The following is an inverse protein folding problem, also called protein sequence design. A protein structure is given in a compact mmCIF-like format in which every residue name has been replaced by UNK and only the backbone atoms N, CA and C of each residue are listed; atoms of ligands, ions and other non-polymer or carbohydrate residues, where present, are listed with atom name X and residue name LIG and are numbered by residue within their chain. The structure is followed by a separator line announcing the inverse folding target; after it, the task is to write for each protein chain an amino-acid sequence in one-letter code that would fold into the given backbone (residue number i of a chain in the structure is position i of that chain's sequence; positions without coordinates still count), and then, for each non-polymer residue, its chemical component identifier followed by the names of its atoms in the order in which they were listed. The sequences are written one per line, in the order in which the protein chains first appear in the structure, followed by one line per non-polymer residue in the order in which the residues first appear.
data_IF_168780869297
#
_entry.id   IF_168780869297
#
_cell.length_a   1.000
_cell.length_b   1.000
_cell.length_c   1.000
_cell.angle_alpha   90.00
_cell.angle_beta   90.00
_cell.angle_gamma   90.00
#
_symmetry.space_group_name_H-M   'P 1'
#
loop_
_entity.id
_entity.type
_entity.pdbx_description
1 polymer ?
#
# COMPACT_ATOMS: atom_id res chain seq x y z
N UNK A 1 11.42 4.52 -7.28
CA UNK A 1 10.76 4.29 -6.19
C UNK A 1 10.96 3.61 -5.34
N UNK A 2 10.36 3.31 -4.19
CA UNK A 2 10.78 2.45 -3.03
C UNK A 2 9.42 2.12 -2.55
N UNK A 3 9.07 1.15 -2.94
CA UNK A 3 7.24 0.62 -1.92
C UNK A 3 7.47 -0.69 -0.95
N UNK A 4 6.55 -0.96 -0.27
CA UNK A 4 6.66 -1.55 0.55
C UNK A 4 5.07 -2.68 0.24
N UNK A 5 5.32 -3.66 0.13
CA UNK A 5 4.08 -4.65 0.33
C UNK A 5 3.77 -5.98 0.82
N UNK A 6 2.21 -6.24 1.55
CA UNK A 6 2.20 -7.46 2.14
C UNK A 6 1.33 -7.99 2.03
N UNK A 7 0.93 -8.99 1.47
CA UNK A 7 0.06 -9.60 1.16
C UNK A 7 -0.15 -11.39 1.33
N UNK A 8 -0.54 -11.90 2.01
CA UNK A 8 -0.65 -13.39 2.35
C UNK A 8 -0.62 -14.58 1.51
N UNK A 9 -0.79 -14.23 -0.50
CA UNK A 9 -0.65 -14.31 -1.21
C UNK A 9 0.34 -14.34 -2.11
N UNK A 10 1.88 -15.23 -2.00
CA UNK A 10 2.25 -14.94 -2.83
C UNK A 10 2.66 -14.52 -4.45
N UNK A 11 1.54 -14.89 -4.96
CA UNK A 11 1.16 -14.94 -6.67
C UNK A 11 0.54 -13.69 -6.60
N UNK A 12 -0.40 -13.12 -5.69
CA UNK A 12 -0.44 -11.31 -6.08
C UNK A 12 0.31 -10.59 -5.51
N UNK A 13 1.76 -10.82 -4.63
CA UNK A 13 2.75 -9.90 -4.51
C UNK A 13 3.18 -10.15 -5.60
N UNK A 14 3.14 -11.39 -6.18
CA UNK A 14 4.63 -11.14 -7.72
C UNK A 14 3.58 -10.35 -8.76
N UNK A 15 2.46 -10.57 -8.81
CA UNK A 15 1.71 -9.48 -9.52
C UNK A 15 2.13 -8.27 -9.28
N UNK A 16 1.98 -7.67 -8.25
CA UNK A 16 1.83 -6.52 -8.02
C UNK A 16 3.04 -5.45 -8.02
N UNK A 17 4.04 -6.49 -7.64
CA UNK A 17 5.64 -6.26 -7.97
C UNK A 17 5.56 -5.98 -9.79
N UNK A 18 5.51 -6.83 -10.13
CA UNK A 18 5.55 -6.38 -11.46
C UNK A 18 4.69 -5.31 -12.04
N UNK A 19 3.15 -5.33 -12.11
CA UNK A 19 2.89 -3.89 -12.09
C UNK A 19 3.11 -2.23 -11.70
N UNK A 20 3.55 -2.79 -10.56
CA UNK A 20 4.71 -1.36 -9.57
C UNK A 20 6.16 -1.07 -11.01
N UNK A 21 6.71 -2.35 -10.92
CA UNK A 21 8.18 -1.97 -11.66
C UNK A 21 7.74 -1.42 -13.15
N UNK A 22 6.86 -2.19 -13.89
CA UNK A 22 6.25 -2.14 -15.05
C UNK A 22 5.79 -0.16 -15.13
N UNK A 23 4.97 -0.02 -13.89
CA UNK A 23 4.31 1.59 -14.01
C UNK A 23 5.36 2.56 -13.57
N UNK A 24 6.38 2.00 -12.45
CA UNK A 24 7.52 2.71 -12.56
C UNK A 24 8.54 2.08 -12.17
N UNK A 25 9.54 2.25 -13.94
CA UNK A 25 10.91 1.30 -13.69
C UNK A 25 11.93 1.83 -12.57
N UNK A 26 12.82 0.63 -12.51
CA UNK A 26 13.80 0.97 -11.62
C UNK A 26 13.59 1.08 -10.17
N UNK A 27 11.98 0.79 -9.91
CA UNK A 27 11.61 1.03 -8.07
C UNK A 27 12.28 -0.14 -7.44
N UNK A 28 12.11 -0.15 -6.70
CA UNK A 28 12.76 -1.29 -5.61
C UNK A 28 11.27 -1.32 -4.67
N UNK A 29 11.02 -3.22 -4.32
CA UNK A 29 9.72 -3.61 -4.05
C UNK A 29 10.06 -4.79 -2.88
N UNK A 30 9.89 -4.08 -1.32
CA UNK A 30 10.07 -4.90 -0.58
C UNK A 30 8.70 -5.93 -0.25
N UNK A 31 8.25 -7.12 -0.65
CA UNK A 31 7.53 -7.96 -0.16
C UNK A 31 7.37 -8.77 1.07
N UNK A 32 6.15 -8.63 1.41
CA UNK A 32 6.31 -9.41 3.18
C UNK A 32 4.87 -10.27 2.55
N UNK A 33 4.74 -11.42 3.35
CA UNK A 33 3.50 -12.01 3.23
C UNK A 33 2.84 -11.96 5.28
N UNK A 34 3.50 -11.55 5.62
CA UNK A 34 3.20 -10.85 6.84
C UNK A 34 3.35 -9.09 7.13
N UNK A 35 2.46 -8.51 8.14
CA UNK A 35 2.85 -7.53 8.46
C UNK A 35 4.12 -7.29 9.68
N UNK A 36 4.41 -8.05 10.06
CA UNK A 36 5.55 -7.82 11.24
C UNK A 36 6.85 -7.60 10.88
N UNK A 37 7.09 -7.15 9.30
CA UNK A 37 8.47 -6.65 9.30
C UNK A 37 8.25 -5.67 8.34
N UNK A 38 6.86 -5.15 8.16
CA UNK A 38 6.69 -3.76 7.52
C UNK A 38 6.94 -2.54 8.27
N UNK A 39 7.31 -2.38 9.23
CA UNK A 39 7.23 -0.91 10.00
C UNK A 39 8.96 -1.09 10.09
N UNK A 40 9.97 -1.99 9.94
CA UNK A 40 11.38 -2.11 9.95
C UNK A 40 11.31 -1.34 8.99
N UNK A 41 11.12 -1.96 7.46
CA UNK A 41 11.35 -1.06 6.25
C UNK A 41 11.19 -0.26 5.89
N UNK A 42 9.90 0.74 6.63
CA UNK A 42 9.40 1.99 6.83
C UNK A 42 10.49 2.92 7.37
N UNK A 43 10.99 2.37 8.43
CA UNK A 43 11.49 2.73 9.88
C UNK A 43 13.52 3.21 8.73
N UNK A 44 13.55 1.89 8.29
CA UNK A 44 14.94 2.25 7.42
C UNK A 44 15.19 2.45 5.59
N UNK A 45 14.46 2.77 5.72
CA UNK A 45 14.01 3.12 3.88
C UNK A 45 13.33 4.05 3.82
N UNK A 46 13.76 5.07 2.91
CA UNK A 46 12.90 6.25 2.37
C UNK A 46 11.57 5.51 1.15
N UNK A 47 10.21 5.31 1.95
CA UNK A 47 9.46 4.44 1.50
C UNK A 47 8.16 5.65 0.59
N UNK A 48 8.00 5.29 -0.70
CA UNK A 48 7.26 5.73 -1.24
C UNK A 48 5.70 5.79 -0.78
N UNK A 49 5.65 4.32 -1.19
CA UNK A 49 3.92 4.15 -0.58
C UNK A 49 3.81 2.56 0.00
N UNK A 50 2.71 2.66 0.49
CA UNK A 50 3.01 0.67 0.89
C UNK A 50 1.67 0.90 0.46
N UNK A 51 1.11 -0.51 0.07
CA UNK A 51 0.27 -1.94 -0.86
C UNK A 51 -0.03 -2.95 0.89
N UNK A 52 -1.03 -2.80 0.88
CA UNK A 52 -1.63 -3.75 1.99
C UNK A 52 -3.66 -4.41 1.73
N UNK A 53 -3.29 -5.52 1.44
CA UNK A 53 -4.57 -6.51 1.41
C UNK A 53 -5.07 -6.46 2.29
N UNK A 54 -6.31 -6.41 2.99
CA UNK A 54 -7.01 -6.28 4.01
C UNK A 54 -7.13 -6.98 5.07
N UNK A 55 -6.52 -8.06 4.64
CA UNK A 55 -6.24 -9.00 5.81
C UNK A 55 -4.82 -9.81 5.41
N UNK A 56 -3.57 -9.91 6.09
CA UNK A 56 -2.60 -10.12 5.83
C UNK A 56 -2.15 -11.21 7.24
N UNK A 57 -1.85 -12.19 6.78
CA UNK A 57 -1.51 -14.03 7.53
C UNK A 57 -2.31 -13.18 9.14
N UNK A 58 -3.78 -12.95 9.04
CA UNK A 58 -4.77 -13.23 10.19
C UNK A 58 -4.80 -11.48 10.69
N UNK A 59 -3.81 -10.66 9.98
CA UNK A 59 -4.11 -9.12 10.82
C UNK A 59 -4.47 -8.42 10.06
N UNK A 60 -4.98 -7.67 10.97
CA UNK A 60 -5.84 -6.55 9.94
C UNK A 60 -5.42 -5.29 9.61
N UNK A 61 -4.78 -5.56 8.06
CA UNK A 61 -4.37 -4.10 7.77
C UNK A 61 -4.60 -2.74 8.26
N UNK A 62 -6.10 -2.62 8.75
CA UNK A 62 -6.75 -1.42 8.87
C UNK A 62 -6.01 -1.10 10.34
N UNK A 63 -5.95 -2.01 11.02
CA UNK A 63 -5.38 -1.53 12.61
C UNK A 63 -3.64 -1.19 12.67
N UNK A 64 -3.41 -1.52 11.65
CA UNK A 64 -1.97 -1.16 11.46
C UNK A 64 -2.34 0.47 11.02
N UNK A 65 -2.40 0.84 9.89
CA UNK A 65 -2.54 1.97 9.38
C UNK A 65 -3.30 3.08 10.19
N UNK A 66 -4.11 2.62 10.92
CA UNK A 66 -4.66 3.10 12.59
C UNK A 66 -3.25 3.63 13.37
N UNK A 67 -2.77 2.23 13.71
CA UNK A 67 -1.61 2.52 14.14
C UNK A 67 -0.66 3.73 13.65
N UNK A 68 -0.13 3.54 12.69
CA UNK A 68 0.67 4.31 11.86
C UNK A 68 0.28 6.36 11.81
N UNK A 69 -0.92 5.93 11.85
CA UNK A 69 -2.00 7.64 11.60
C UNK A 69 -1.42 8.14 13.12
N UNK A 70 -1.73 7.49 14.53
CA UNK A 70 -1.97 7.61 15.15
C UNK A 70 0.15 7.92 15.83
N UNK A 71 1.11 7.57 15.04
CA UNK A 71 2.51 8.32 15.51
C UNK A 71 2.60 9.18 14.51
N UNK A 72 1.28 10.04 13.64
CA UNK A 72 1.55 11.56 12.79
C UNK A 72 2.49 10.89 11.72
N UNK A 73 2.59 9.71 11.40
CA UNK A 73 2.96 9.55 9.87
C UNK A 73 1.85 9.80 8.54
N UNK A 74 2.71 10.35 7.98
CA UNK A 74 1.90 10.68 6.57
C UNK A 74 2.24 9.87 5.54
N UNK A 75 2.96 8.57 5.80
CA UNK A 75 3.50 7.54 4.52
C UNK A 75 1.78 7.05 3.63
N UNK A 76 1.75 7.46 2.40
CA UNK A 76 0.77 6.95 1.45
C UNK A 76 1.13 5.91 1.73
N UNK A 77 -0.71 5.68 2.28
CA UNK A 77 -1.09 3.83 2.31
C UNK A 77 -2.51 3.65 1.37
N UNK A 78 -2.24 2.51 0.76
CA UNK A 78 -3.11 1.98 -0.18
C UNK A 78 -3.66 0.55 0.51
N UNK A 79 -5.00 0.03 0.05
CA UNK A 79 -5.40 -0.68 0.28
C UNK A 79 -5.90 -1.85 -1.06
N UNK A 80 -5.57 -2.91 -1.46
CA UNK A 80 -5.69 -3.57 -2.02
C UNK A 80 -6.59 -4.85 -2.26
N UNK A 81 -7.90 -5.06 -2.08
CA UNK A 81 -9.34 -5.88 -1.49
C UNK A 81 -9.46 -6.43 -2.49
N UNK A 82 -10.64 -7.80 -1.73
CA UNK A 82 -11.01 -8.51 -3.00
C UNK A 82 -12.87 -8.50 -3.37
N UNK A 83 -12.98 -7.34 -2.49
CA UNK A 83 -14.51 -6.97 -2.49
C UNK A 83 -14.34 -5.68 -2.38
N UNK A 84 -15.79 -4.91 -2.23
CA UNK A 84 -15.99 -2.78 -1.93
C UNK A 84 -15.60 -3.29 -0.55
N UNK A 85 -16.47 -3.91 0.41
CA UNK A 85 -17.29 -3.90 1.53
C UNK A 85 -16.18 -2.92 2.59
N UNK A 86 -15.28 -2.97 2.40
CA UNK A 86 -14.42 -2.16 3.69
C UNK A 86 -13.55 -0.69 2.67
N UNK A 87 -14.49 -0.35 1.94
CA UNK A 87 -13.90 1.21 1.20
C UNK A 87 -14.31 2.13 2.15
N UNK A 88 -15.58 1.85 2.68
CA UNK A 88 -15.47 3.48 3.89
C UNK A 88 -14.80 2.98 5.13
N UNK A 89 -14.40 2.17 5.69
CA UNK A 89 -13.87 1.82 6.88
C UNK A 89 -12.63 1.76 6.64
N UNK A 90 -11.72 1.28 5.47
CA UNK A 90 -10.22 1.89 4.92
C UNK A 90 -10.14 3.63 5.06
N UNK A 91 -11.51 4.13 4.14
CA UNK A 91 -11.04 5.70 4.79
C UNK A 91 -10.99 6.21 6.05
N UNK A 92 -12.02 5.83 6.50
CA UNK A 92 -11.94 6.32 7.82
C UNK A 92 -10.35 5.76 8.80
N UNK A 93 -10.02 5.03 8.79
CA UNK A 93 -8.63 4.32 9.02
C UNK A 93 -7.60 5.01 8.82
N UNK A 94 -7.38 6.12 7.68
CA UNK A 94 -6.70 7.11 7.02
C UNK A 94 -6.26 6.66 5.74
N UNK A 95 -6.41 5.55 5.50
CA UNK A 95 -6.07 4.79 3.89
C UNK A 95 -6.01 5.89 2.80
N UNK A 96 -4.97 6.29 2.06
CA UNK A 96 -4.95 7.43 0.51
C UNK A 96 -6.09 6.90 -0.39
N UNK A 97 -5.90 5.49 -0.71
CA UNK A 97 -7.24 4.88 -1.84
C UNK A 97 -7.13 3.24 -1.16
N UNK A 98 -8.36 2.40 -1.97
CA UNK A 98 -8.79 1.36 -1.89
C UNK A 98 -8.86 0.71 -3.21
N UNK A 99 -8.56 0.11 -3.49
CA UNK A 99 -8.69 -0.65 -5.04
C UNK A 99 -9.28 -2.08 -4.66
N UNK A 100 -10.16 -2.42 -5.38
CA UNK A 100 -10.72 -3.92 -6.10
C UNK A 100 -9.95 -4.90 -6.75
N UNK A 101 -9.59 -6.12 -6.52
CA UNK A 101 -9.01 -6.28 -7.60
C UNK A 101 -10.05 -7.28 -8.81
N UNK A 102 -8.96 -7.25 -9.75
CA UNK A 102 -7.67 -7.09 -10.14
C UNK A 102 -7.19 -5.23 -10.21
N UNK A 103 -6.02 -5.03 -9.84
CA UNK A 103 -5.63 -3.61 -10.11
C UNK A 103 -5.38 -3.67 -11.53
N UNK A 104 -5.07 -2.34 -11.86
CA UNK A 104 -4.24 -2.04 -13.18
C UNK A 104 -3.33 -1.39 -13.31
N UNK A 105 -2.25 -1.46 -13.76
CA UNK A 105 -1.15 -0.51 -14.12
C UNK A 105 -1.75 1.37 -13.99
N UNK A 106 -2.83 1.08 -14.84
CA UNK A 106 -3.18 2.71 -15.10
C UNK A 106 -3.79 3.13 -13.62
N UNK A 107 -4.32 2.28 -12.76
CA UNK A 107 -4.75 2.84 -11.58
C UNK A 107 -3.94 3.16 -10.44
N UNK A 108 -2.49 1.93 -10.63
CA UNK A 108 -1.60 2.33 -9.72
C UNK A 108 -0.61 4.33 -9.91
N UNK A 109 -0.73 3.97 -10.97
CA UNK A 109 0.07 5.34 -12.20
C UNK A 109 -0.64 6.42 -11.16
N UNK A 110 -2.03 6.47 -11.25
CA UNK A 110 -2.83 7.96 -11.12
C UNK A 110 -3.14 7.74 -9.19
N UNK A 111 -2.85 6.90 -8.82
CA UNK A 111 -2.56 6.41 -7.19
C UNK A 111 -1.57 7.49 -6.44
N UNK A 112 -0.60 6.88 -7.04
CA UNK A 112 1.09 8.03 -6.56
C UNK A 112 1.13 9.16 -7.72
N UNK A 113 0.17 9.04 -8.64
CA UNK A 113 0.69 10.94 -8.88
C UNK A 113 -0.44 11.45 -8.62
N UNK A 114 -1.22 11.06 -7.76
CA UNK A 114 -2.27 11.93 -6.97
C UNK A 114 -2.00 12.06 -5.19
N UNK A 115 -0.90 11.86 -4.76
CA UNK A 115 -0.52 11.88 -4.05
C UNK A 115 0.77 12.82 -3.93
N UNK A 116 1.14 12.62 -5.21
CA UNK A 116 2.58 13.75 -5.32
C UNK A 116 1.79 14.84 -5.63
N UNK A 117 1.08 14.86 -5.88
CA UNK A 117 0.18 16.03 -6.55
C UNK A 117 -0.20 17.14 -5.10
N UNK A 118 -0.76 16.24 -4.50
CA UNK A 118 -1.19 17.12 -2.58
C UNK A 118 0.01 17.64 -2.15
N UNK A 119 1.24 16.60 -2.36
CA UNK A 119 2.44 17.23 -1.69
C UNK A 119 3.30 18.65 -2.38
N UNK A 120 3.04 18.32 -3.52
CA UNK A 120 3.63 19.90 -4.23
C UNK A 120 2.92 20.71 -4.19
N UNK A 121 1.00 20.01 -3.92
CA UNK A 121 0.38 21.20 -3.78
C UNK A 121 -0.06 22.13 -2.50
N UNK A 122 1.02 21.53 -1.21
CA UNK A 122 1.25 22.42 -0.11
C UNK A 122 2.71 23.15 0.01
#
# INVERSE_FOLDING_TARGET
MTFVTADSCRTQLERLTQLLVSAFPGSTVYQHTDLFRVPHDILNNKVDAVFLETEVDESNSLDFVRMLRRQKKSLPVFIISQTEDLREEAAEAGVNDYFVQPVTEQQLRDAIQSVKDKENAS
#
